data_IF_243316682659
#
_entry.id   IF_243316682659
#
_cell.length_a   1.000
_cell.length_b   1.000
_cell.length_c   1.000
_cell.angle_alpha   90.00
_cell.angle_beta   90.00
_cell.angle_gamma   90.00
#
_symmetry.space_group_name_H-M   'P 1'
#
loop_
_entity.id
_entity.type
_entity.pdbx_description
1 polymer ?
#
# COMPACT_ATOMS: atom_id res chain seq x y z
N UNK A 1 -0.22 30.18 2.65
CA UNK A 1 0.61 28.53 2.04
C UNK A 1 0.70 27.55 2.71
N UNK A 2 -0.04 27.48 3.88
CA UNK A 2 -0.01 26.73 4.99
C UNK A 2 -1.23 25.32 5.30
N UNK A 3 -2.53 25.92 5.24
CA UNK A 3 -3.63 25.50 5.57
C UNK A 3 -4.39 24.35 4.65
N UNK A 4 -4.30 23.88 3.57
CA UNK A 4 -5.02 22.72 2.81
C UNK A 4 -4.47 22.00 2.06
N UNK A 5 -2.89 22.46 1.22
CA UNK A 5 -2.52 21.80 0.76
C UNK A 5 -1.27 20.06 0.95
N UNK A 6 -1.15 20.45 2.10
CA UNK A 6 -0.41 18.98 2.73
C UNK A 6 -1.14 17.89 3.12
N UNK A 7 -2.35 17.75 3.42
CA UNK A 7 -2.93 16.89 3.78
C UNK A 7 -3.14 16.03 2.36
N UNK A 8 -3.95 16.73 1.36
CA UNK A 8 -4.01 16.34 -0.01
C UNK A 8 -3.07 15.79 -1.37
N UNK A 9 -1.92 16.32 -0.50
CA UNK A 9 -0.46 15.59 -1.26
C UNK A 9 -0.07 14.40 -0.65
N UNK A 10 -0.23 14.33 0.38
CA UNK A 10 0.64 13.06 1.39
C UNK A 10 -0.70 11.45 1.03
N UNK A 11 -2.28 11.87 1.34
CA UNK A 11 -3.38 11.03 0.86
C UNK A 11 -2.92 10.72 -0.43
N UNK A 12 -3.21 11.91 -1.76
CA UNK A 12 -2.88 11.28 -3.29
C UNK A 12 -1.61 10.19 -3.13
N UNK A 13 -0.49 10.71 -2.79
CA UNK A 13 0.39 9.76 -2.21
C UNK A 13 0.17 8.14 -1.74
N UNK A 14 -0.15 8.40 -1.28
CA UNK A 14 -0.27 7.48 -0.41
C UNK A 14 -1.37 6.58 -1.33
N UNK A 15 -2.44 6.87 -1.79
CA UNK A 15 -3.33 6.26 -2.61
C UNK A 15 -2.35 5.28 -4.02
N UNK A 16 -1.64 6.55 -4.57
CA UNK A 16 -0.80 5.79 -5.57
C UNK A 16 -0.15 4.80 -5.40
N UNK A 17 1.00 4.97 -3.81
CA UNK A 17 1.49 3.82 -3.37
C UNK A 17 0.82 2.44 -2.98
N UNK A 18 -0.42 2.44 -2.56
CA UNK A 18 -1.41 1.16 -2.09
C UNK A 18 -1.87 1.13 -3.41
N UNK A 19 -2.02 1.54 -4.67
CA UNK A 19 -2.61 1.26 -5.69
C UNK A 19 -1.63 0.04 -6.69
N UNK A 20 0.07 0.70 -5.97
CA UNK A 20 1.08 0.02 -6.75
C UNK A 20 1.20 -1.38 -5.26
N UNK A 21 1.25 -1.39 -4.34
CA UNK A 21 1.43 -2.33 -3.86
C UNK A 21 0.01 -3.56 -3.86
N UNK A 22 -0.99 -3.04 -4.29
CA UNK A 22 -2.53 -4.00 -4.60
C UNK A 22 -1.84 -4.39 -6.04
N UNK A 23 -1.03 -4.25 -6.91
CA UNK A 23 -0.62 -5.21 -7.92
C UNK A 23 0.13 -6.07 -7.93
N UNK A 24 1.16 -5.42 -6.63
CA UNK A 24 2.38 -5.92 -6.54
C UNK A 24 2.21 -7.24 -5.76
N UNK A 25 1.09 -7.02 -4.91
CA UNK A 25 0.43 -8.24 -3.96
C UNK A 25 -0.39 -9.88 -4.88
N UNK A 26 -0.87 -8.75 -5.84
CA UNK A 26 -1.53 -9.88 -6.78
C UNK A 26 -0.55 -10.62 -7.23
N UNK A 27 -0.13 -10.23 -8.38
CA UNK A 27 1.09 -10.48 -9.36
C UNK A 27 2.49 -10.82 -9.11
N UNK A 28 2.55 -10.94 -7.58
CA UNK A 28 4.19 -11.40 -7.02
C UNK A 28 4.05 -11.73 -6.24
N UNK A 29 5.09 -12.92 -5.89
CA UNK A 29 5.29 -13.59 -4.27
C UNK A 29 6.36 -12.71 -3.75
N UNK A 30 6.91 -11.74 -3.90
CA UNK A 30 7.46 -10.77 -3.10
C UNK A 30 7.19 -10.92 -1.26
N UNK A 31 8.21 -10.98 -0.63
CA UNK A 31 7.21 -10.64 1.30
C UNK A 31 6.90 -9.03 0.66
N UNK A 32 6.03 -9.12 1.93
CA UNK A 32 5.30 -7.72 2.25
C UNK A 32 6.05 -6.57 2.63
N UNK A 33 7.26 -7.13 2.52
CA UNK A 33 8.33 -5.93 3.69
C UNK A 33 8.55 -5.36 2.49
N UNK A 34 8.94 -6.35 1.69
CA UNK A 34 9.95 -5.63 0.72
C UNK A 34 8.89 -4.95 -0.69
N UNK A 35 7.78 -5.41 -0.57
CA UNK A 35 6.66 -4.57 -1.26
C UNK A 35 6.24 -3.37 -0.79
N UNK A 36 6.54 -2.91 0.68
CA UNK A 36 6.54 -1.84 1.16
C UNK A 36 7.40 -0.90 1.04
N UNK A 37 8.48 -1.36 0.76
CA UNK A 37 9.81 -0.57 0.68
C UNK A 37 10.00 0.10 -0.84
N UNK A 38 9.47 -1.08 -2.19
CA UNK A 38 9.30 -0.35 -3.45
C UNK A 38 7.70 0.29 -3.35
N UNK A 39 6.85 0.30 -3.00
CA UNK A 39 6.01 1.31 -2.84
C UNK A 39 6.75 2.50 -2.15
N UNK A 40 7.73 2.96 -1.96
CA UNK A 40 8.34 4.07 -1.10
C UNK A 40 7.43 4.06 0.35
N UNK A 41 7.40 3.44 0.82
CA UNK A 41 6.95 3.46 2.33
C UNK A 41 8.12 3.13 3.41
N UNK A 42 7.91 4.19 4.04
CA UNK A 42 9.67 4.25 4.90
C UNK A 42 9.49 3.55 6.49
N UNK A 43 8.46 2.80 6.46
CA UNK A 43 8.20 1.68 7.41
C UNK A 43 7.61 0.80 6.79
N UNK A 44 7.26 -0.67 7.30
CA UNK A 44 6.22 -1.96 7.50
C UNK A 44 4.61 -1.44 8.18
N UNK A 45 5.05 -0.78 9.25
CA UNK A 45 4.39 -0.29 10.08
C UNK A 45 2.90 0.78 9.22
N UNK A 46 3.80 2.15 8.75
CA UNK A 46 2.92 2.76 8.39
C UNK A 46 2.13 2.32 6.87
N UNK A 47 3.02 1.33 6.65
CA UNK A 47 2.38 0.73 4.77
C UNK A 47 0.67 0.03 5.39
N UNK A 48 1.30 -0.97 6.31
CA UNK A 48 0.28 -1.83 7.16
C UNK A 48 -1.22 -0.97 7.65
N UNK A 49 -0.85 0.37 8.41
CA UNK A 49 -1.70 1.22 8.58
C UNK A 49 -2.79 1.74 7.41
N UNK A 50 -1.81 2.56 6.35
CA UNK A 50 -2.00 3.25 5.02
C UNK A 50 -2.83 1.78 4.21
N UNK A 51 -1.90 0.91 4.35
CA UNK A 51 -2.78 0.05 3.34
C UNK A 51 -4.21 -0.48 4.00
N UNK A 52 -4.81 -1.26 4.93
CA UNK A 52 -5.43 -1.28 6.15
C UNK A 52 -6.52 0.17 5.67
N UNK A 53 -6.03 1.28 6.12
CA UNK A 53 -6.84 2.24 5.81
C UNK A 53 -7.66 2.61 4.37
N UNK A 54 -6.70 1.87 3.21
CA UNK A 54 -7.29 2.58 1.71
C UNK A 54 -8.47 0.61 1.72
N UNK A 55 -8.05 -0.40 2.11
CA UNK A 55 -8.55 -1.37 1.39
C UNK A 55 -9.54 -2.51 2.01
N UNK A 56 -9.56 -1.73 3.63
CA UNK A 56 -9.96 -2.52 4.43
C UNK A 56 -9.15 -3.58 4.85
N UNK A 57 -8.56 -3.63 4.17
CA UNK A 57 -7.77 -5.40 4.61
C UNK A 57 -6.39 -5.60 5.06
N UNK A 58 -5.81 -5.61 5.76
CA UNK A 58 -4.28 -5.97 5.55
C UNK A 58 -3.69 -6.90 4.34
N UNK A 59 -2.05 -6.82 4.04
CA UNK A 59 -1.59 -6.67 3.38
C UNK A 59 -1.48 -8.10 2.54
N UNK A 60 -1.63 -9.11 3.40
CA UNK A 60 -1.54 -10.47 3.81
C UNK A 60 -3.27 -10.90 3.34
N UNK A 61 -3.90 -10.64 3.75
CA UNK A 61 -5.41 -11.06 3.84
C UNK A 61 -5.84 -10.28 2.50
N UNK A 62 -5.58 -9.37 2.12
CA UNK A 62 -5.72 -8.54 0.39
C UNK A 62 -4.91 -9.87 -0.47
N UNK A 63 -3.63 -9.89 -0.19
CA UNK A 63 -3.04 -11.30 -1.25
C UNK A 63 -3.83 -12.58 -0.90
N UNK A 64 -4.12 -12.89 -0.04
CA UNK A 64 -4.35 -14.12 0.36
C UNK A 64 -6.25 -14.39 -0.55
N UNK A 65 -7.01 -12.81 -0.73
CA UNK A 65 -8.43 -13.05 -1.02
C UNK A 65 -8.08 -12.77 -2.51
N UNK A 66 -7.04 -11.98 -3.17
CA UNK A 66 -7.05 -11.49 -4.76
C UNK A 66 -5.78 -12.02 -5.35
N UNK A 67 -5.30 -12.95 -5.35
CA UNK A 67 -4.10 -13.72 -6.26
C UNK A 67 -4.59 -14.43 -6.84
N UNK A 68 -4.22 -13.70 -7.86
CA UNK A 68 -4.79 -14.60 -9.11
C UNK A 68 -3.83 -15.80 -9.09
N UNK A 69 -3.21 -16.80 -8.38
CA UNK A 69 -2.51 -18.02 -8.97
C UNK A 69 -1.90 -17.81 -10.35
N UNK A 70 -1.42 -18.46 -10.83
CA UNK A 70 -0.81 -18.68 -11.69
C UNK A 70 -1.84 -19.97 -12.44
#
# INVERSE_FOLDING_TARGET
FKENTGAGFVEYLNRVRTNKACYLLRETDYHVRDIAVQCGFSSISNFNKQFRKAEGLSPREYRAQFRVAP
#
